data_IF_148131307361
#
_entry.id   IF_148131307361
#
_cell.length_a   1.000
_cell.length_b   1.000
_cell.length_c   1.000
_cell.angle_alpha   90.00
_cell.angle_beta   90.00
_cell.angle_gamma   90.00
#
_symmetry.space_group_name_H-M   'P 1'
#
loop_
_entity.id
_entity.type
_entity.pdbx_description
1 polymer ?
#
# COMPACT_ATOMS: atom_id res chain seq x y z
N UNK A 1 0.95 -8.40 0.12
CA UNK A 1 1.05 -8.43 -0.87
C UNK A 1 0.14 -10.02 -1.71
N UNK A 2 -0.48 -9.83 -2.05
CA UNK A 2 -1.17 -11.15 -2.34
C UNK A 2 -0.04 -12.17 -3.16
N UNK A 3 -0.74 -13.45 -3.27
CA UNK A 3 0.46 -14.41 -3.79
C UNK A 3 0.16 -13.76 -5.68
N UNK A 4 -1.20 -13.52 -6.43
CA UNK A 4 -1.00 -13.10 -7.31
C UNK A 4 -0.07 -11.41 -8.02
N UNK A 5 -0.09 -10.65 -6.90
CA UNK A 5 0.57 -9.79 -7.47
C UNK A 5 2.35 -10.65 -6.64
N UNK A 6 2.74 -10.78 -5.96
CA UNK A 6 3.87 -11.74 -6.29
C UNK A 6 4.49 -12.29 -7.02
N UNK A 7 3.78 -13.26 -7.32
CA UNK A 7 3.69 -14.51 -8.86
C UNK A 7 3.88 -13.62 -9.93
N UNK A 8 2.87 -12.64 -10.39
CA UNK A 8 2.44 -12.08 -12.00
C UNK A 8 2.60 -10.80 -11.79
N UNK A 9 3.07 -9.54 -10.70
CA UNK A 9 3.17 -8.70 -10.99
C UNK A 9 4.19 -8.18 -10.90
N UNK A 10 5.38 -9.02 -9.61
CA UNK A 10 6.28 -9.04 -9.02
C UNK A 10 7.08 -10.29 -9.67
N UNK A 11 6.98 -11.09 -10.39
CA UNK A 11 7.61 -12.21 -11.42
C UNK A 11 9.24 -11.69 -11.66
N UNK A 12 9.75 -10.29 -11.93
CA UNK A 12 10.68 -10.08 -12.70
C UNK A 12 11.41 -8.85 -11.38
N UNK A 13 10.55 -8.25 -10.58
CA UNK A 13 10.84 -7.79 -9.16
C UNK A 13 10.69 -8.38 -7.79
N UNK A 14 11.28 -9.30 -7.21
CA UNK A 14 11.12 -9.85 -6.05
C UNK A 14 11.03 -8.96 -5.02
N UNK A 15 9.68 -8.55 -4.67
CA UNK A 15 9.42 -7.81 -3.37
C UNK A 15 9.20 -9.06 -2.17
N UNK A 16 10.58 -9.04 -1.27
CA UNK A 16 10.96 -10.19 -0.66
C UNK A 16 9.97 -10.17 0.22
N UNK A 17 8.35 -10.40 0.22
CA UNK A 17 7.40 -10.81 0.85
C UNK A 17 5.81 -10.84 0.13
N UNK A 18 5.84 -11.76 1.16
CA UNK A 18 4.32 -12.09 0.37
C UNK A 18 3.55 -13.16 1.34
N UNK A 19 1.88 -13.18 1.49
CA UNK A 19 1.07 -13.44 1.90
C UNK A 19 0.62 -14.60 0.83
N UNK A 20 0.12 -15.55 1.72
CA UNK A 20 -1.18 -16.75 1.14
C UNK A 20 -1.73 -17.42 2.52
N UNK A 21 -2.83 -18.37 1.98
CA UNK A 21 -4.06 -18.61 3.03
C UNK A 21 -3.28 -19.02 4.21
N UNK A 22 -2.14 -19.50 4.15
CA UNK A 22 -1.84 -20.38 5.63
C UNK A 22 -0.84 -19.75 5.85
N UNK A 23 0.69 -19.49 5.10
CA UNK A 23 2.35 -18.89 5.46
C UNK A 23 2.64 -17.07 4.61
N UNK A 24 2.70 -17.01 5.69
CA UNK A 24 3.57 -15.14 5.60
C UNK A 24 4.67 -16.38 4.97
N UNK A 25 5.45 -15.61 3.63
CA UNK A 25 6.77 -15.60 3.19
C UNK A 25 7.98 -14.40 3.10
N UNK A 26 8.83 -14.24 4.03
CA UNK A 26 9.47 -12.70 4.23
C UNK A 26 11.08 -13.27 4.47
N UNK A 27 11.51 -11.80 3.74
CA UNK A 27 13.25 -12.27 4.04
C UNK A 27 13.33 -11.17 5.11
N UNK A 28 14.26 -11.17 6.07
CA UNK A 28 14.84 -10.37 7.42
C UNK A 28 15.61 -9.67 7.04
N UNK A 29 16.39 -9.58 5.78
CA UNK A 29 17.54 -9.13 5.40
C UNK A 29 17.31 -7.47 5.24
N UNK A 30 17.35 -6.81 6.32
CA UNK A 30 17.08 -5.45 6.39
C UNK A 30 17.70 -4.47 4.86
N UNK A 31 19.01 -5.02 4.92
CA UNK A 31 20.13 -4.84 4.11
C UNK A 31 19.64 -4.60 2.67
N UNK A 32 18.95 -5.77 2.13
CA UNK A 32 18.34 -6.11 0.82
C UNK A 32 17.02 -5.08 0.93
N UNK A 33 16.47 -4.83 1.73
CA UNK A 33 15.19 -4.05 1.76
C UNK A 33 15.62 -2.58 1.38
N UNK A 34 16.34 -2.15 2.13
CA UNK A 34 16.78 -0.89 2.22
C UNK A 34 17.67 -0.72 0.64
N UNK A 35 18.02 -1.51 0.15
CA UNK A 35 18.64 -1.20 -1.51
C UNK A 35 17.35 -1.83 -2.38
N UNK A 36 16.38 -2.04 -1.97
CA UNK A 36 15.07 -2.29 -2.93
C UNK A 36 14.72 -1.08 -2.84
N UNK A 37 13.71 -0.31 -1.81
CA UNK A 37 13.23 1.24 -1.40
C UNK A 37 14.68 2.53 -2.39
N UNK A 38 15.73 1.71 -2.00
CA UNK A 38 16.70 3.02 -2.65
C UNK A 38 16.51 3.36 -4.10
N UNK A 39 16.59 1.28 -4.91
CA UNK A 39 16.47 1.18 -6.00
C UNK A 39 14.96 1.96 -6.73
N UNK A 40 14.14 2.13 -6.11
CA UNK A 40 12.56 2.98 -6.32
C UNK A 40 12.51 4.36 -6.59
N UNK A 41 13.90 4.78 -6.25
CA UNK A 41 14.11 6.40 -6.75
C UNK A 41 14.58 6.02 -8.26
N UNK A 42 14.86 5.68 -8.65
CA UNK A 42 15.29 5.32 -10.23
C UNK A 42 16.45 6.41 -10.69
N UNK A 43 16.94 6.45 -9.69
CA UNK A 43 18.49 7.01 -10.07
C UNK A 43 18.26 8.62 -9.53
N UNK A 44 17.43 9.07 -9.27
CA UNK A 44 16.52 10.56 -9.45
C UNK A 44 17.35 11.12 -7.72
N UNK A 45 17.91 12.20 -7.76
CA UNK A 45 18.80 12.85 -6.66
C UNK A 45 18.14 13.09 -5.48
N UNK A 46 17.27 12.32 -4.61
CA UNK A 46 16.58 12.65 -3.42
C UNK A 46 17.46 12.28 -2.16
N UNK A 47 18.16 13.67 -1.66
CA UNK A 47 19.09 13.45 -0.54
C UNK A 47 18.47 12.57 0.54
N UNK A 48 17.09 13.39 1.31
CA UNK A 48 16.59 13.23 2.15
C UNK A 48 16.07 11.46 2.29
N UNK A 49 14.82 11.19 1.11
CA UNK A 49 14.34 10.02 0.85
C UNK A 49 15.48 9.40 0.93
N UNK A 50 16.92 9.01 0.22
CA UNK A 50 17.70 8.21 0.48
C UNK A 50 18.37 8.07 2.05
N UNK A 51 18.54 8.71 2.46
CA UNK A 51 19.25 8.99 3.85
C UNK A 51 17.70 8.08 4.47
N UNK A 52 16.32 8.30 4.26
CA UNK A 52 15.35 8.15 5.22
C UNK A 52 15.74 6.30 4.95
N UNK A 53 15.59 5.69 3.80
CA UNK A 53 15.97 4.75 4.13
C UNK A 53 17.37 3.72 3.88
N UNK A 54 18.43 4.48 4.10
CA UNK A 54 19.76 4.21 4.23
C UNK A 54 19.78 4.05 5.92
N UNK A 55 18.94 4.59 6.77
CA UNK A 55 18.85 4.61 8.36
C UNK A 55 17.17 4.35 8.70
N UNK A 56 16.97 3.02 7.82
CA UNK A 56 15.97 2.13 8.34
C UNK A 56 16.52 1.17 9.45
N UNK A 57 15.04 1.22 9.78
CA UNK A 57 14.91 0.22 11.21
C UNK A 57 14.25 -1.17 11.56
N UNK A 58 14.65 -1.83 11.98
CA UNK A 58 13.86 -3.01 12.32
C UNK A 58 12.44 -3.04 12.30
N UNK A 59 11.96 -2.09 13.18
CA UNK A 59 10.66 -1.91 13.15
C UNK A 59 9.89 -1.16 11.98
N UNK A 60 10.63 -0.73 10.70
CA UNK A 60 10.37 -0.27 9.69
C UNK A 60 10.27 -2.17 8.85
N UNK A 61 11.02 -2.45 8.99
CA UNK A 61 10.64 -3.85 8.29
C UNK A 61 9.73 -5.10 9.23
N UNK A 62 9.58 -4.51 10.32
CA UNK A 62 8.36 -5.41 11.01
C UNK A 62 6.93 -4.52 10.64
N UNK A 63 7.06 -3.90 10.37
CA UNK A 63 5.66 -2.84 9.55
C UNK A 63 5.50 -3.58 8.48
N UNK A 64 6.40 -4.39 7.25
CA UNK A 64 6.06 -5.40 6.30
C UNK A 64 5.35 -6.79 7.24
N UNK A 65 6.10 -7.41 7.51
CA UNK A 65 5.45 -8.55 8.41
C UNK A 65 4.31 -8.52 8.96
N UNK A 66 3.77 -6.98 9.46
CA UNK A 66 2.14 -6.62 10.09
C UNK A 66 1.58 -6.09 8.87
N UNK A 67 2.05 -6.04 7.61
CA UNK A 67 1.14 -5.55 6.69
C UNK A 67 0.68 -6.91 5.82
N UNK A 68 1.44 -7.96 5.74
CA UNK A 68 1.32 -9.44 5.24
C UNK A 68 0.52 -10.39 6.39
N UNK A 69 0.22 -9.97 7.67
CA UNK A 69 -0.32 -10.37 8.90
C UNK A 69 -2.03 -9.51 8.63
N UNK A 70 -2.04 -8.66 8.33
CA UNK A 70 -2.92 -8.11 8.07
C UNK A 70 -4.16 -8.66 7.06
N UNK A 71 -3.38 -9.10 6.01
CA UNK A 71 -3.62 -9.97 4.79
C UNK A 71 -5.27 -10.68 5.44
N UNK A 72 -4.75 -11.28 6.54
CA UNK A 72 -5.79 -12.24 7.09
C UNK A 72 -6.72 -12.06 8.03
N UNK A 73 -7.41 -10.62 7.96
CA UNK A 73 -8.01 -10.08 8.51
C UNK A 73 -9.47 -10.33 7.63
N UNK A 74 -10.65 -10.87 8.77
CA UNK A 74 -12.06 -11.35 7.98
C UNK A 74 -12.73 -9.89 7.89
N UNK A 75 -11.81 -8.80 8.25
CA UNK A 75 -12.52 -7.73 7.28
C UNK A 75 -12.41 -7.32 5.56
N UNK A 76 -11.69 -7.77 5.50
CA UNK A 76 -11.70 -7.66 3.61
C UNK A 76 -12.99 -8.80 3.20
N UNK A 77 -13.09 -8.39 2.40
CA UNK A 77 -14.31 -8.90 1.13
C UNK A 77 -13.94 -10.32 0.47
N UNK A 78 -12.55 -9.80 -0.03
CA UNK A 78 -12.05 -10.48 -0.98
C UNK A 78 -11.42 -11.85 -0.34
N UNK A 79 -11.41 -13.44 -0.87
CA UNK A 79 -10.20 -14.25 -0.19
C UNK A 79 -9.29 -14.64 -1.12
N UNK A 80 -8.38 -15.15 -0.78
CA UNK A 80 -7.10 -15.48 -1.63
C UNK A 80 -7.18 -16.05 -3.14
N UNK A 81 -8.09 -16.69 -2.59
CA UNK A 81 -8.35 -17.65 -4.35
C UNK A 81 -9.75 -16.83 -5.18
N UNK A 82 -9.91 -15.69 -4.53
CA UNK A 82 -10.79 -15.02 -5.79
C UNK A 82 -10.23 -13.92 -6.82
N UNK A 83 -10.90 -14.15 -8.00
CA UNK A 83 -10.63 -13.07 -8.36
C UNK A 83 -10.48 -11.66 -8.24
N UNK A 84 -9.24 -10.61 -7.94
CA UNK A 84 -9.26 -9.81 -7.63
C UNK A 84 -9.82 -8.41 -8.45
N UNK A 85 -10.93 -8.29 -9.10
CA UNK A 85 -11.25 -7.24 -9.56
C UNK A 85 -11.04 -5.83 -9.37
N UNK A 86 -11.80 -5.69 -8.11
CA UNK A 86 -11.88 -4.29 -7.28
C UNK A 86 -11.76 -3.88 -6.19
N UNK A 87 -11.13 -3.04 -5.87
CA UNK A 87 -10.99 -2.09 -4.18
C UNK A 87 -9.38 -2.70 -3.94
N UNK A 88 -8.12 -3.35 -5.22
CA UNK A 88 -6.98 -3.91 -4.37
C UNK A 88 -6.51 -3.00 -3.19
N UNK A 89 -6.83 -1.44 -3.89
CA UNK A 89 -5.87 0.04 -3.21
C UNK A 89 -6.66 -0.15 -1.62
N UNK A 90 -7.72 -0.45 -1.28
CA UNK A 90 -7.93 -0.06 -0.24
C UNK A 90 -7.51 -1.45 0.95
N UNK A 91 -7.51 -2.84 0.13
CA UNK A 91 -6.89 -3.54 1.46
C UNK A 91 -5.41 -3.78 1.31
N UNK A 92 -4.44 -2.97 0.45
CA UNK A 92 -3.04 -2.62 0.49
C UNK A 92 -2.78 -1.51 1.17
N UNK A 93 -3.69 -0.62 0.98
CA UNK A 93 -3.70 0.54 1.96
C UNK A 93 -4.15 0.58 3.24
N UNK A 94 -4.75 -0.71 3.46
CA UNK A 94 -5.51 -0.89 5.09
C UNK A 94 -4.37 -1.72 5.84
N UNK A 95 -3.42 -2.57 5.22
CA UNK A 95 -2.71 -3.29 5.31
C UNK A 95 -1.43 -2.38 5.82
N UNK A 96 -1.04 -1.44 4.98
CA UNK A 96 -0.07 -0.42 5.60
C UNK A 96 -0.34 0.35 6.86
N UNK A 97 -2.03 0.86 6.71
CA UNK A 97 -2.17 1.80 7.65
C UNK A 97 -2.28 1.16 8.90
N UNK A 98 -2.84 -0.01 9.30
CA UNK A 98 -2.91 -0.56 10.79
C UNK A 98 -1.21 -1.13 11.21
N UNK A 99 -1.13 -1.73 9.94
CA UNK A 99 0.56 -2.07 10.64
C UNK A 99 1.61 -1.18 10.98
N UNK A 100 1.11 -0.12 10.36
CA UNK A 100 2.51 1.13 10.13
C UNK A 100 1.89 1.88 12.15
N UNK A 101 0.60 1.81 11.90
CA UNK A 101 -0.04 2.50 13.06
C UNK A 101 -0.15 2.21 14.31
N UNK A 102 -0.36 0.40 14.40
CA UNK A 102 0.36 0.29 16.14
C UNK A 102 1.87 -0.67 16.44
N UNK A 103 2.11 -0.58 14.88
CA UNK A 103 4.02 -0.84 15.29
C UNK A 103 4.84 0.32 15.57
N UNK A 104 4.03 1.51 14.78
CA UNK A 104 5.62 3.13 14.38
C UNK A 104 4.88 3.82 15.55
N UNK A 105 5.79 4.47 16.40
CA UNK A 105 5.76 5.54 16.84
C UNK A 105 5.31 6.38 16.39
N UNK A 106 4.38 7.74 17.05
CA UNK A 106 4.24 8.94 16.02
C UNK A 106 4.98 9.63 15.14
N UNK A 107 6.20 9.69 15.85
CA UNK A 107 7.66 10.64 14.72
C UNK A 107 7.75 8.90 13.93
N UNK A 108 7.73 8.10 14.28
CA UNK A 108 7.86 7.22 13.40
C UNK A 108 6.99 7.13 12.05
N UNK A 109 5.76 6.72 12.34
CA UNK A 109 4.70 7.16 11.73
C UNK A 109 4.62 8.31 10.52
N UNK A 110 4.35 9.47 11.27
CA UNK A 110 5.07 10.66 10.36
C UNK A 110 6.03 10.43 9.70
N UNK A 111 7.27 10.53 9.75
CA UNK A 111 8.35 10.56 9.37
C UNK A 111 8.14 9.94 7.75
N UNK A 112 7.45 8.41 7.90
CA UNK A 112 7.62 7.59 6.68
C UNK A 112 5.86 8.31 5.32
N UNK A 113 5.17 9.01 6.72
CA UNK A 113 3.94 9.36 6.02
C UNK A 113 4.84 10.24 4.56
N UNK A 114 5.28 11.59 5.70
CA UNK A 114 6.04 12.73 4.73
C UNK A 114 6.66 12.31 3.59
N UNK A 115 7.72 10.83 3.72
CA UNK A 115 8.50 10.72 2.55
C UNK A 115 7.99 9.81 1.85
N UNK A 116 6.62 9.24 1.51
CA UNK A 116 5.61 9.00 1.13
C UNK A 116 4.79 10.06 0.43
N UNK A 117 4.20 10.91 0.59
CA UNK A 117 3.67 11.95 0.68
C UNK A 117 4.86 12.76 -0.61
N UNK A 118 6.41 12.74 -0.36
CA UNK A 118 7.64 13.28 -1.31
C UNK A 118 7.53 12.46 -2.74
N UNK A 119 7.70 11.23 -2.40
CA UNK A 119 7.53 10.09 -3.70
C UNK A 119 6.18 10.35 -4.39
N UNK A 120 4.76 10.33 -3.63
CA UNK A 120 4.32 10.60 -4.47
C UNK A 120 3.87 12.06 -5.62
N UNK A 121 4.33 13.56 -4.88
CA UNK A 121 4.69 14.21 -5.40
C UNK A 121 5.44 14.10 -6.68
N UNK A 122 7.17 13.65 -6.59
CA UNK A 122 8.12 13.55 -7.46
C UNK A 122 7.51 12.35 -8.52
N UNK A 123 6.83 11.56 -8.38
CA UNK A 123 6.64 10.42 -9.71
C UNK A 123 5.26 10.83 -10.37
N UNK A 124 4.29 11.86 -9.70
CA UNK A 124 2.89 11.86 -10.19
C UNK A 124 2.68 12.25 -11.41
N UNK A 125 3.85 13.26 -12.64
CA UNK A 125 3.86 13.39 -13.30
C UNK A 125 4.05 12.19 -14.52
N UNK A 126 5.05 11.30 -14.05
CA UNK A 126 5.16 10.31 -14.70
C UNK A 126 4.17 8.75 -14.45
N UNK A 127 3.54 8.16 -13.55
CA UNK A 127 2.88 7.04 -12.59
C UNK A 127 1.48 7.74 -12.48
N UNK A 128 0.99 9.26 -12.30
CA UNK A 128 -0.28 9.69 -12.01
C UNK A 128 -1.37 9.37 -13.21
N UNK A 129 -1.29 9.33 -13.87
CA UNK A 129 -2.03 9.38 -14.93
C UNK A 129 -3.10 8.33 -14.98
N UNK A 130 -3.41 7.88 -14.36
CA UNK A 130 -4.65 6.72 -13.49
C UNK A 130 -5.44 6.97 -12.29
N UNK A 131 -6.51 5.80 -12.03
CA UNK A 131 -7.52 5.98 -11.17
C UNK A 131 -6.60 5.40 -10.23
N UNK A 132 -6.51 5.11 -8.90
CA UNK A 132 -6.69 4.40 -7.69
C UNK A 132 -6.99 3.08 -7.53
N UNK A 133 -8.66 2.48 -8.86
CA UNK A 133 -8.75 1.66 -8.72
C UNK A 133 -8.36 1.11 -9.75
N UNK A 134 -7.38 1.45 -10.78
CA UNK A 134 -6.76 0.28 -11.50
C UNK A 134 -5.32 -0.30 -11.00
N UNK A 135 -5.20 0.26 -9.62
CA UNK A 135 -4.13 -0.07 -8.98
C UNK A 135 -4.19 -1.67 -9.00
N UNK A 136 -3.01 -2.86 -10.14
CA UNK A 136 -3.51 -3.86 -10.32
C UNK A 136 -3.72 -4.73 -11.29
N UNK A 137 -4.31 -3.55 -12.15
CA UNK A 137 -4.60 -3.84 -13.61
C UNK A 137 -3.17 -3.37 -14.53
N UNK A 138 -2.56 -2.52 -14.44
CA UNK A 138 -1.37 -1.61 -15.26
C UNK A 138 -0.29 -2.29 -14.60
N UNK A 139 0.14 -3.64 -14.08
CA UNK A 139 1.24 -4.09 -13.65
C UNK A 139 1.92 -5.04 -13.88
N UNK A 140 1.45 -5.72 -15.42
CA UNK A 140 1.98 -6.58 -16.36
C UNK A 140 3.49 -5.94 -17.04
N UNK A 141 3.39 -4.57 -16.77
CA UNK A 141 4.64 -4.02 -17.60
C UNK A 141 5.09 -2.76 -16.82
N UNK A 142 5.02 -2.55 -15.53
CA UNK A 142 5.47 -1.62 -14.65
C UNK A 142 6.48 -1.92 -13.84
N UNK A 143 7.40 -1.00 -13.86
CA UNK A 143 8.69 -0.49 -12.79
C UNK A 143 8.34 -0.80 -11.42
N UNK A 144 9.18 -1.18 -10.59
CA UNK A 144 9.56 -1.44 -9.19
C UNK A 144 8.81 -0.15 -8.63
N UNK A 145 8.87 1.21 -9.26
CA UNK A 145 8.72 2.77 -8.57
C UNK A 145 7.01 2.55 -9.02
N UNK A 146 6.48 2.30 -10.62
CA UNK A 146 5.04 2.39 -10.87
C UNK A 146 4.40 1.76 -9.88
N UNK A 147 4.49 0.00 -9.53
CA UNK A 147 4.14 -0.45 -8.68
C UNK A 147 3.80 0.36 -7.07
N UNK A 148 4.92 0.62 -6.57
CA UNK A 148 5.48 1.26 -5.32
C UNK A 148 4.62 2.63 -5.12
N UNK A 149 4.28 3.04 -6.49
CA UNK A 149 3.16 4.46 -6.85
C UNK A 149 2.09 4.26 -5.83
N UNK A 150 1.35 2.87 -6.84
CA UNK A 150 0.27 2.88 -6.31
C UNK A 150 -0.12 2.34 -4.72
N UNK A 151 0.79 1.80 -4.12
CA UNK A 151 0.97 1.51 -2.65
C UNK A 151 1.27 2.82 -2.01
N UNK A 152 1.75 3.83 -2.11
CA UNK A 152 2.16 5.10 -1.36
C UNK A 152 0.39 5.77 -1.40
N UNK A 153 0.11 6.14 -2.69
CA UNK A 153 -1.24 6.47 -3.15
C UNK A 153 -1.96 5.30 -2.39
N UNK A 154 -2.82 4.49 -2.34
CA UNK A 154 -3.32 3.24 -1.18
C UNK A 154 -3.37 3.79 0.38
N UNK A 155 -2.25 4.02 0.75
CA UNK A 155 -1.76 4.14 1.90
C UNK A 155 -2.02 5.83 2.32
N UNK A 156 -1.92 6.78 2.25
CA UNK A 156 -2.03 7.64 1.79
C UNK A 156 -3.86 8.31 1.83
N UNK A 157 -4.55 7.75 1.06
CA UNK A 157 -5.83 7.39 0.77
C UNK A 157 -6.35 6.78 2.22
N UNK A 158 -6.34 5.69 2.38
CA UNK A 158 -6.58 4.97 3.61
C UNK A 158 -6.17 6.22 4.93
N UNK A 159 -5.41 6.82 5.06
CA UNK A 159 -4.81 7.51 5.58
C UNK A 159 -5.72 8.90 6.16
N UNK A 160 -6.07 9.72 4.84
CA UNK A 160 -6.98 10.40 4.93
C UNK A 160 -8.53 9.64 5.37
N UNK A 161 -8.89 8.60 4.59
CA UNK A 161 -10.33 8.15 5.37
C UNK A 161 -10.30 8.11 6.43
N UNK A 162 -9.25 7.21 7.54
CA UNK A 162 -9.64 6.85 8.56
C UNK A 162 -9.70 7.94 9.58
N UNK A 163 -8.17 9.13 9.26
CA UNK A 163 -8.15 10.25 10.29
C UNK A 163 -8.95 11.46 10.14
N UNK A 164 -9.28 11.69 8.57
CA UNK A 164 -9.72 13.02 8.64
C UNK A 164 -11.18 12.63 8.26
N UNK A 165 -11.72 11.35 7.59
CA UNK A 165 -13.17 12.09 7.46
C UNK A 165 -13.56 10.97 8.54
N UNK A 166 -13.05 9.80 8.94
CA UNK A 166 -13.36 8.74 10.49
C UNK A 166 -13.09 9.33 11.86
N UNK A 167 -12.25 9.83 11.84
CA UNK A 167 -11.95 11.12 13.16
C UNK A 167 -11.23 9.57 13.63
N UNK A 168 -10.39 9.07 12.89
CA UNK A 168 -9.61 7.84 13.31
C UNK A 168 -10.21 6.56 13.84
N UNK A 169 -11.50 6.26 13.52
CA UNK A 169 -12.39 5.34 13.50
C UNK A 169 -11.95 4.06 12.52
N UNK A 170 -11.22 3.43 12.21
CA UNK A 170 -10.75 2.43 11.35
C UNK A 170 -11.97 1.40 11.14
N UNK A 171 -12.92 1.22 12.20
CA UNK A 171 -14.23 0.25 11.97
C UNK A 171 -14.98 0.68 11.12
N UNK A 172 -15.27 2.77 11.38
CA UNK A 172 -16.33 2.67 10.19
C UNK A 172 -15.78 2.76 8.95
N UNK A 173 -14.54 2.88 8.57
CA UNK A 173 -13.96 2.66 7.49
C UNK A 173 -14.69 1.39 6.82
N UNK A 174 -14.44 0.32 7.54
CA UNK A 174 -14.25 -0.86 7.23
C UNK A 174 -16.17 -1.49 6.88
N UNK A 175 -17.18 -0.82 7.84
CA UNK A 175 -18.45 -1.19 7.89
C UNK A 175 -18.98 -0.54 6.41
N UNK A 176 -18.59 0.92 5.78
CA UNK A 176 -18.58 1.92 4.46
C UNK A 176 -18.33 0.76 3.48
N UNK A 177 -17.10 0.08 3.53
CA UNK A 177 -16.55 -0.80 2.53
C UNK A 177 -17.22 -2.07 2.24
N UNK A 178 -17.84 -2.81 3.46
CA UNK A 178 -18.48 -3.58 3.12
C UNK A 178 -20.04 -3.16 2.73
N UNK A 179 -20.46 -1.93 3.46
CA UNK A 179 -21.90 -1.51 2.71
C UNK A 179 -21.47 -1.37 1.16
N UNK A 180 -20.87 -0.74 0.65
CA UNK A 180 -20.42 -0.70 -0.74
C UNK A 180 -20.53 -2.11 -1.16
N UNK A 181 -19.94 -3.21 -0.50
CA UNK A 181 -19.65 -4.69 -1.38
C UNK A 181 -21.14 -4.76 -0.92
N UNK A 182 -22.29 -5.06 0.28
CA UNK A 182 -23.04 -5.88 0.22
C UNK A 182 -24.32 -5.24 -0.58
N UNK A 183 -24.30 -3.84 -1.16
CA UNK A 183 -24.85 -3.46 -1.95
C UNK A 183 -24.80 -3.49 -3.60
N UNK A 184 -23.77 -4.20 -3.61
CA UNK A 184 -23.57 -4.93 -4.91
C UNK A 184 -22.47 -3.67 -6.03
N UNK A 185 -21.84 -3.86 -5.23
CA UNK A 185 -20.39 -2.79 -6.30
C UNK A 185 -20.92 -1.71 -7.00
N UNK A 186 -22.43 -1.03 -6.76
CA UNK A 186 -23.12 -0.18 -7.63
C UNK A 186 -21.70 1.05 -8.54
N UNK A 187 -20.76 1.49 -7.97
CA UNK A 187 -19.81 2.82 -7.82
C UNK A 187 -18.34 1.88 -7.66
N UNK A 188 -17.66 2.70 -8.23
CA UNK A 188 -16.17 2.13 -7.75
C UNK A 188 -16.23 2.49 -6.51
N UNK A 189 -15.15 2.07 -5.74
CA UNK A 189 -14.90 2.19 -4.75
C UNK A 189 -13.95 3.98 -4.02
N UNK A 190 -13.58 4.18 -4.69
CA UNK A 190 -12.91 5.44 -5.00
C UNK A 190 -14.51 6.24 -4.78
N UNK A 191 -15.39 6.33 -6.15
CA UNK A 191 -16.42 7.01 -5.92
C UNK A 191 -17.59 6.72 -5.05
N UNK A 192 -17.22 5.36 -4.34
CA UNK A 192 -17.97 5.18 -3.10
C UNK A 192 -17.71 6.01 -1.52
N UNK A 193 -16.35 6.16 -1.70
CA UNK A 193 -15.65 6.85 -0.66
C UNK A 193 -15.20 8.32 -0.89
N UNK A 194 -16.00 8.91 -2.22
CA UNK A 194 -15.62 10.07 -2.48
C UNK A 194 -14.22 10.88 -2.79
N UNK A 195 -13.27 10.11 -3.09
CA UNK A 195 -11.79 10.62 -3.09
C UNK A 195 -10.99 10.81 -4.43
N UNK A 196 -11.97 10.82 -5.61
CA UNK A 196 -10.97 11.00 -6.99
C UNK A 196 -10.31 11.68 -6.97
N UNK A 197 -10.15 13.05 -6.56
CA UNK A 197 -9.56 14.09 -6.92
C UNK A 197 -8.40 14.12 -5.74
N UNK A 198 -8.26 13.25 -4.67
CA UNK A 198 -7.22 13.49 -3.96
C UNK A 198 -5.70 13.70 -3.94
N UNK A 199 -5.27 13.11 -5.44
CA UNK A 199 -4.36 13.04 -5.81
C UNK A 199 -4.29 13.93 -7.41
N UNK A 200 -5.20 14.84 -7.65
CA UNK A 200 -5.09 15.45 -8.90
C UNK A 200 -4.58 16.73 -8.50
#
# INVERSE_FOLDING_TARGET
TSEELATNVFSDVPIPAFTNKDIIYFSPDLSNWKNLFIKQLEGKEQPEIKSFYENMSEKQLFTIVGHELTHHSDLFVDEFDDDREDGIWFEEGMCDYISRKYILNQEEFNNITNIELQLVALFKDKYGNHSLDEFGSASYEGSLTSIMFDYWRSFLAIKYLVEEKANNDIKLIFNEYHNWHNEGRKKSLIEHFEIQSLFN
#
